data_IF_064354083065
#
_entry.id   IF_064354083065
#
_cell.length_a   1.000
_cell.length_b   1.000
_cell.length_c   1.000
_cell.angle_alpha   90.00
_cell.angle_beta   90.00
_cell.angle_gamma   90.00
#
_symmetry.space_group_name_H-M   'P 1'
#
loop_
_entity.id
_entity.type
_entity.pdbx_description
1 polymer ?
#
# COMPACT_ATOMS: atom_id res chain seq x y z
N UNK A 1 22.65 -84.78 -8.38
CA UNK A 1 22.17 -84.53 -10.37
C UNK A 1 21.87 -82.78 -10.82
N UNK A 2 23.16 -81.93 -11.27
CA UNK A 2 22.82 -81.18 -11.96
C UNK A 2 22.52 -81.12 -13.60
N UNK A 3 21.59 -80.14 -13.90
CA UNK A 3 22.11 -78.78 -14.27
C UNK A 3 21.24 -77.61 -14.41
N UNK A 4 21.68 -76.60 -13.88
CA UNK A 4 21.41 -75.36 -14.97
C UNK A 4 20.36 -74.94 -15.73
N UNK A 5 19.78 -74.00 -15.73
CA UNK A 5 19.59 -72.88 -16.52
C UNK A 5 19.06 -71.88 -16.18
N UNK A 6 20.15 -70.61 -17.01
CA UNK A 6 19.88 -68.99 -16.39
C UNK A 6 19.62 -68.48 -18.06
N UNK A 7 18.60 -67.78 -18.03
CA UNK A 7 17.71 -66.91 -19.05
C UNK A 7 17.75 -65.47 -18.23
N UNK A 8 18.61 -64.52 -18.64
CA UNK A 8 18.06 -62.99 -18.19
C UNK A 8 17.20 -62.07 -19.06
N UNK A 9 17.13 -60.83 -18.86
CA UNK A 9 16.70 -59.55 -19.56
C UNK A 9 14.95 -59.69 -19.25
N UNK A 10 14.78 -58.33 -19.09
CA UNK A 10 14.82 -57.11 -19.92
C UNK A 10 14.42 -55.87 -18.71
N UNK A 11 15.73 -54.94 -19.11
CA UNK A 11 15.36 -53.22 -18.56
C UNK A 11 14.57 -52.96 -18.90
N UNK A 12 13.23 -52.26 -18.36
CA UNK A 12 12.32 -51.63 -18.88
C UNK A 12 12.83 -49.82 -18.59
N UNK A 13 13.37 -49.21 -19.50
CA UNK A 13 13.71 -48.24 -19.86
C UNK A 13 12.27 -47.63 -20.13
N UNK A 14 12.15 -46.29 -18.55
CA UNK A 14 10.93 -45.62 -19.03
C UNK A 14 11.18 -44.37 -19.84
N UNK A 15 10.97 -44.12 -20.64
CA UNK A 15 10.94 -43.35 -21.98
C UNK A 15 10.38 -42.01 -21.05
N UNK A 16 11.46 -41.04 -21.10
CA UNK A 16 11.69 -39.65 -21.28
C UNK A 16 10.70 -39.47 -22.13
N UNK A 17 9.28 -38.91 -21.69
CA UNK A 17 8.67 -38.20 -22.56
C UNK A 17 8.99 -36.62 -22.48
N UNK A 18 10.17 -36.42 -23.82
CA UNK A 18 10.59 -34.91 -23.72
C UNK A 18 9.24 -34.11 -24.37
N UNK A 19 8.73 -32.87 -23.41
CA UNK A 19 7.62 -32.11 -23.31
C UNK A 19 8.45 -31.20 -24.43
N UNK A 20 7.83 -30.74 -25.32
CA UNK A 20 8.11 -29.60 -26.09
C UNK A 20 8.24 -28.13 -25.42
N UNK A 21 9.26 -27.38 -25.45
CA UNK A 21 8.39 -26.04 -24.80
C UNK A 21 7.23 -25.27 -25.35
N UNK A 22 6.27 -24.87 -24.46
CA UNK A 22 5.16 -23.98 -24.33
C UNK A 22 5.91 -22.76 -25.06
N UNK A 23 5.29 -21.97 -26.02
CA UNK A 23 5.89 -20.36 -26.47
C UNK A 23 5.44 -19.60 -25.48
N UNK A 24 6.21 -18.97 -25.51
CA UNK A 24 6.37 -17.46 -24.80
C UNK A 24 5.36 -16.58 -25.52
N UNK A 25 4.03 -16.29 -24.96
CA UNK A 25 3.34 -15.31 -26.20
C UNK A 25 3.44 -14.02 -25.03
N UNK A 26 4.51 -12.75 -25.93
CA UNK A 26 4.34 -11.94 -25.19
C UNK A 26 3.60 -10.48 -25.70
N UNK A 27 3.21 -9.88 -24.42
CA UNK A 27 2.37 -9.11 -25.06
C UNK A 27 3.28 -7.79 -25.72
N UNK A 28 3.43 -7.38 -26.72
CA UNK A 28 3.91 -6.02 -27.84
C UNK A 28 3.13 -4.76 -27.02
N UNK A 29 3.59 -4.11 -26.42
CA UNK A 29 3.15 -2.86 -25.69
C UNK A 29 3.59 -1.84 -26.71
N UNK A 30 2.36 -1.64 -27.65
CA UNK A 30 2.44 -0.18 -28.73
C UNK A 30 2.31 1.06 -28.07
N UNK A 31 3.44 1.63 -28.48
CA UNK A 31 3.46 3.11 -27.78
C UNK A 31 2.58 4.15 -27.83
N UNK A 32 2.60 4.78 -26.44
CA UNK A 32 1.93 6.04 -26.65
C UNK A 32 2.93 7.29 -25.38
N UNK A 33 3.54 7.75 -25.44
CA UNK A 33 4.48 8.18 -25.37
C UNK A 33 3.51 9.70 -25.59
N UNK A 34 3.54 10.60 -24.71
CA UNK A 34 2.93 12.03 -24.07
C UNK A 34 3.43 12.93 -25.58
N UNK A 35 2.71 13.30 -26.44
CA UNK A 35 3.23 15.14 -26.84
C UNK A 35 2.40 15.84 -26.04
N UNK A 36 3.05 16.21 -24.87
CA UNK A 36 3.13 17.77 -24.43
C UNK A 36 2.94 18.95 -25.38
N UNK A 37 1.50 19.53 -25.50
CA UNK A 37 1.45 20.62 -26.46
C UNK A 37 0.99 21.49 -25.47
N UNK A 38 1.96 22.55 -25.15
CA UNK A 38 1.95 23.92 -24.68
C UNK A 38 1.30 24.78 -25.77
N UNK A 39 -0.35 24.74 -25.27
CA UNK A 39 -1.16 25.78 -26.37
C UNK A 39 -1.27 27.25 -25.33
N UNK A 40 0.42 27.78 -25.56
CA UNK A 40 0.83 29.72 -25.22
C UNK A 40 0.14 30.19 -26.09
N UNK A 41 -1.73 31.09 -25.95
CA UNK A 41 -2.51 31.65 -26.54
C UNK A 41 -2.02 33.15 -26.19
N UNK A 42 -0.65 33.86 -26.80
CA UNK A 42 -0.74 35.17 -27.03
C UNK A 42 -1.80 35.68 -27.69
N UNK A 43 -2.47 36.69 -26.75
CA UNK A 43 -3.57 37.59 -26.83
C UNK A 43 -2.93 38.72 -27.66
N UNK A 44 -2.73 38.86 -28.85
CA UNK A 44 -2.68 40.32 -29.02
C UNK A 44 -3.46 41.23 -29.47
N UNK A 45 -4.29 41.47 -28.85
CA UNK A 45 -5.49 42.39 -29.63
C UNK A 45 -4.47 43.80 -29.69
N UNK A 46 -3.97 43.89 -31.41
CA UNK A 46 -3.07 44.78 -32.59
C UNK A 46 -4.39 45.18 -33.03
N UNK A 47 -5.16 45.77 -32.88
CA UNK A 47 -6.31 46.62 -33.87
C UNK A 47 -5.39 46.96 -34.84
N UNK A 48 -6.05 46.21 -35.93
CA UNK A 48 -5.10 47.02 -37.72
C UNK A 48 -6.22 46.97 -38.43
N UNK A 49 -6.00 47.43 -39.99
CA UNK A 49 -7.54 48.69 -40.21
C UNK A 49 -8.27 47.11 -41.14
N UNK A 50 -9.89 47.61 -40.77
CA UNK A 50 -10.91 47.04 -41.23
C UNK A 50 -10.36 46.25 -42.47
N UNK A 51 -10.20 45.17 -42.99
CA UNK A 51 -10.06 44.41 -44.33
C UNK A 51 -12.16 44.72 -44.74
N UNK A 52 -11.98 45.65 -45.49
CA UNK A 52 -12.57 45.80 -46.55
C UNK A 52 -12.89 44.58 -47.75
N UNK A 53 -13.34 43.49 -47.76
CA UNK A 53 -13.84 42.70 -48.80
C UNK A 53 -14.44 43.43 -49.60
N UNK A 54 -13.73 43.98 -50.92
CA UNK A 54 -14.84 44.71 -51.77
C UNK A 54 -15.33 43.06 -52.52
N UNK A 55 -16.70 43.36 -51.81
CA UNK A 55 -17.26 42.43 -53.07
C UNK A 55 -17.73 43.01 -54.67
N UNK A 56 -16.71 42.70 -55.01
CA UNK A 56 -16.68 42.62 -56.67
C UNK A 56 -18.34 42.00 -56.63
N UNK A 57 -19.35 42.91 -57.57
CA UNK A 57 -20.70 42.60 -57.74
C UNK A 57 -20.63 41.58 -58.60
N UNK A 58 -21.01 40.64 -58.33
CA UNK A 58 -21.53 39.65 -58.85
C UNK A 58 -23.02 39.64 -58.90
N UNK A 59 -23.81 40.37 -59.38
CA UNK A 59 -25.48 40.19 -59.76
C UNK A 59 -25.35 38.43 -59.94
N UNK A 60 -26.13 37.80 -58.28
CA UNK A 60 -26.64 36.66 -58.65
C UNK A 60 -28.11 36.89 -58.90
N UNK A 61 -28.81 36.62 -60.27
CA UNK A 61 -30.14 36.90 -60.88
C UNK A 61 -30.36 35.83 -59.97
N UNK A 62 -31.25 35.62 -59.14
CA UNK A 62 -31.81 34.64 -58.81
C UNK A 62 -32.60 33.84 -59.96
N UNK A 63 -32.49 32.24 -59.85
CA UNK A 63 -33.50 31.66 -61.37
C UNK A 63 -35.03 32.01 -60.81
N UNK A 64 -35.33 31.93 -60.20
CA UNK A 64 -36.64 32.57 -59.68
C UNK A 64 -37.05 33.82 -60.54
N UNK A 65 -36.24 34.81 -60.80
CA UNK A 65 -36.60 36.16 -61.48
C UNK A 65 -36.24 35.89 -62.75
N UNK A 66 -35.34 34.50 -63.70
CA UNK A 66 -35.80 34.32 -64.37
C UNK A 66 -36.47 33.56 -65.08
N UNK A 67 -37.35 32.96 -64.43
CA UNK A 67 -38.27 32.36 -64.94
C UNK A 67 -39.37 32.82 -64.59
N UNK A 68 -39.79 34.36 -64.45
CA UNK A 68 -40.96 35.00 -64.25
C UNK A 68 -41.67 34.99 -62.76
N UNK A 69 -41.26 33.48 -61.81
CA UNK A 69 -41.83 33.75 -61.03
C UNK A 69 -41.71 34.72 -60.27
N UNK A 70 -42.62 35.76 -59.95
CA UNK A 70 -42.37 37.27 -59.02
C UNK A 70 -43.61 36.41 -57.69
N UNK A 71 -42.78 35.67 -56.56
CA UNK A 71 -43.86 35.29 -55.27
C UNK A 71 -43.86 36.83 -54.76
N UNK A 72 -45.30 37.12 -54.94
CA UNK A 72 -45.61 37.71 -53.77
C UNK A 72 -45.64 37.32 -52.44
N UNK A 73 -44.91 38.40 -51.65
CA UNK A 73 -44.29 37.84 -50.42
C UNK A 73 -45.63 38.04 -49.42
N UNK A 74 -46.07 36.34 -49.47
CA UNK A 74 -47.07 36.20 -48.97
C UNK A 74 -46.23 36.01 -47.69
N UNK A 75 -45.83 37.07 -46.60
CA UNK A 75 -45.36 36.50 -45.41
C UNK A 75 -45.55 35.88 -44.89
N UNK A 76 -45.66 34.23 -45.17
CA UNK A 76 -45.65 32.99 -43.75
C UNK A 76 -44.52 33.54 -43.12
N UNK A 77 -45.13 33.51 -41.73
CA UNK A 77 -44.42 34.46 -40.55
C UNK A 77 -42.91 33.75 -40.33
N UNK A 78 -41.91 34.03 -41.38
CA UNK A 78 -40.75 33.66 -40.83
C UNK A 78 -40.01 33.78 -39.51
N UNK A 79 -41.03 35.23 -39.19
CA UNK A 79 -40.36 35.62 -37.71
C UNK A 79 -40.69 34.65 -36.77
N UNK A 80 -42.16 34.68 -36.84
CA UNK A 80 -42.86 33.61 -35.78
C UNK A 80 -41.48 31.84 -36.00
N UNK A 81 -41.17 31.54 -37.04
CA UNK A 81 -40.67 30.14 -37.38
C UNK A 81 -39.03 30.78 -36.83
N UNK A 82 -38.86 31.32 -37.08
CA UNK A 82 -36.91 31.74 -36.18
C UNK A 82 -37.58 31.91 -34.75
N UNK A 83 -38.68 32.39 -34.60
CA UNK A 83 -39.04 31.91 -32.53
C UNK A 83 -39.02 31.19 -32.30
N UNK A 84 -39.49 30.54 -32.57
CA UNK A 84 -39.81 28.27 -32.49
C UNK A 84 -38.39 27.97 -32.48
N UNK A 85 -37.55 28.37 -33.25
CA UNK A 85 -36.45 27.61 -33.86
C UNK A 85 -35.33 28.08 -32.33
N UNK A 86 -35.34 29.20 -31.85
CA UNK A 86 -34.66 29.81 -31.25
C UNK A 86 -35.54 29.23 -29.21
N UNK A 87 -36.33 28.54 -29.46
CA UNK A 87 -37.31 28.52 -28.36
C UNK A 87 -36.84 27.14 -27.91
N UNK A 88 -36.84 26.32 -29.29
CA UNK A 88 -36.31 25.16 -29.62
C UNK A 88 -34.34 24.58 -28.81
N UNK A 89 -34.00 25.45 -29.39
CA UNK A 89 -32.60 25.99 -29.08
C UNK A 89 -32.16 25.95 -27.54
N UNK A 90 -32.60 27.25 -26.96
CA UNK A 90 -33.19 27.47 -25.27
C UNK A 90 -33.43 26.21 -25.15
N UNK A 91 -34.47 25.74 -25.15
CA UNK A 91 -35.03 24.09 -24.20
C UNK A 91 -34.03 23.04 -24.36
N UNK A 92 -33.63 22.69 -25.39
CA UNK A 92 -32.16 21.90 -25.69
C UNK A 92 -30.95 22.37 -24.89
N UNK A 93 -30.42 23.69 -24.39
CA UNK A 93 -29.28 24.27 -23.45
C UNK A 93 -30.03 23.86 -22.21
N UNK A 94 -31.19 24.08 -21.58
CA UNK A 94 -31.90 23.86 -20.40
C UNK A 94 -31.96 22.81 -20.46
N UNK A 95 -32.22 21.53 -21.02
CA UNK A 95 -31.89 19.92 -20.81
C UNK A 95 -30.82 19.21 -20.47
N UNK A 96 -29.44 20.11 -21.60
CA UNK A 96 -28.21 19.56 -21.09
C UNK A 96 -27.49 20.16 -20.07
N UNK A 97 -27.97 21.31 -19.01
CA UNK A 97 -27.37 21.67 -18.35
C UNK A 97 -28.54 20.75 -16.77
N UNK A 98 -29.95 20.75 -17.20
CA UNK A 98 -30.13 19.85 -16.23
C UNK A 98 -29.67 18.15 -16.19
N UNK A 99 -29.38 17.78 -17.45
CA UNK A 99 -28.50 16.20 -17.31
C UNK A 99 -27.22 16.30 -16.51
N UNK A 100 -26.09 17.55 -16.93
CA UNK A 100 -25.33 17.73 -16.36
C UNK A 100 -25.03 18.09 -14.70
N UNK A 101 -26.24 18.53 -14.67
CA UNK A 101 -26.26 18.45 -12.90
C UNK A 101 -27.01 17.18 -12.61
N UNK A 102 -27.69 16.52 -12.71
CA UNK A 102 -28.17 15.34 -12.44
C UNK A 102 -26.80 14.47 -12.29
N UNK A 103 -25.85 14.58 -13.47
CA UNK A 103 -24.84 13.58 -13.49
C UNK A 103 -24.47 13.93 -12.20
N UNK A 104 -23.82 14.97 -11.88
CA UNK A 104 -22.92 15.51 -10.57
C UNK A 104 -23.65 15.32 -9.78
N UNK A 105 -24.84 15.40 -9.64
CA UNK A 105 -25.86 14.89 -7.74
C UNK A 105 -25.50 13.41 -7.73
N UNK A 106 -26.11 12.62 -8.99
CA UNK A 106 -25.30 11.43 -8.82
C UNK A 106 -24.11 10.44 -8.13
N UNK A 107 -23.16 11.32 -9.11
CA UNK A 107 -21.65 11.07 -8.68
C UNK A 107 -21.49 11.76 -7.31
N UNK A 108 -21.85 12.64 -6.62
CA UNK A 108 -22.13 13.10 -5.88
C UNK A 108 -22.68 11.95 -4.28
N UNK A 109 -23.97 11.61 -5.01
CA UNK A 109 -24.46 10.06 -4.26
C UNK A 109 -23.53 9.21 -4.25
N UNK A 110 -23.26 8.61 -5.32
CA UNK A 110 -22.27 7.52 -5.27
C UNK A 110 -21.14 7.67 -4.18
N UNK A 111 -20.49 8.43 -4.18
CA UNK A 111 -19.55 8.97 -3.37
C UNK A 111 -19.77 8.69 -2.08
N UNK A 112 -20.78 9.28 -1.77
CA UNK A 112 -21.48 9.54 0.01
C UNK A 112 -21.77 8.15 0.30
N UNK A 113 -22.16 7.09 -0.79
CA UNK A 113 -22.39 5.97 -0.48
C UNK A 113 -21.29 4.52 -0.04
N UNK A 114 -20.20 5.04 -0.97
CA UNK A 114 -19.05 4.53 -1.18
C UNK A 114 -17.86 4.88 0.72
N UNK A 115 -18.43 6.50 1.18
CA UNK A 115 -17.49 6.84 2.58
C UNK A 115 -18.73 6.16 3.70
N UNK A 116 -19.77 5.76 3.28
CA UNK A 116 -20.62 5.51 4.23
C UNK A 116 -19.70 3.57 4.64
N UNK A 117 -19.97 3.64 3.47
CA UNK A 117 -19.28 2.01 2.99
C UNK A 117 -18.26 1.55 3.87
N UNK A 118 -16.95 2.52 3.62
CA UNK A 118 -16.13 2.56 3.97
C UNK A 118 -16.01 2.72 5.52
N UNK A 119 -16.76 3.74 6.12
CA UNK A 119 -16.98 4.12 7.44
C UNK A 119 -17.29 3.27 8.85
N UNK A 120 -18.35 1.95 7.89
CA UNK A 120 -19.21 0.77 8.40
C UNK A 120 -18.19 -0.12 8.14
N UNK A 121 -17.11 -0.28 7.08
CA UNK A 121 -16.20 -1.24 7.32
C UNK A 121 -15.16 -1.11 8.47
N UNK A 122 -14.33 0.29 8.61
CA UNK A 122 -13.91 1.03 9.44
C UNK A 122 -14.08 0.82 10.73
N UNK A 123 -15.16 0.91 11.02
CA UNK A 123 -16.11 0.40 12.58
C UNK A 123 -16.14 -0.56 12.52
N UNK A 124 -16.52 -1.83 11.71
CA UNK A 124 -16.41 -3.23 11.73
C UNK A 124 -14.76 -3.85 12.17
N UNK A 125 -13.88 -2.99 11.26
CA UNK A 125 -12.37 -3.54 11.79
C UNK A 125 -12.06 -3.22 13.31
N UNK A 126 -12.51 -2.34 13.47
CA UNK A 126 -12.00 -1.67 15.18
C UNK A 126 -12.98 -2.36 16.31
N UNK A 127 -14.12 -3.08 15.74
CA UNK A 127 -15.00 -3.71 16.57
C UNK A 127 -13.94 -5.31 17.11
N UNK A 128 -13.87 -5.83 15.65
CA UNK A 128 -12.91 -7.24 15.48
C UNK A 128 -11.39 -7.31 16.15
N UNK A 129 -10.91 -6.01 15.61
CA UNK A 129 -9.27 -5.90 16.65
C UNK A 129 -9.61 -5.83 18.39
N UNK A 130 -10.97 -5.19 19.00
CA UNK A 130 -11.04 -4.94 20.14
C UNK A 130 -11.39 -6.31 20.68
N UNK A 131 -12.17 -7.32 19.99
CA UNK A 131 -12.82 -8.25 20.23
C UNK A 131 -11.55 -9.79 20.38
N UNK A 132 -10.78 -9.29 19.28
CA UNK A 132 -9.61 -10.22 19.46
C UNK A 132 -8.53 -9.62 19.78
N UNK A 133 -8.28 -8.63 20.99
CA UNK A 133 -7.32 -8.28 22.11
C UNK A 133 -8.11 -8.56 23.55
N UNK A 134 -9.63 -8.49 23.18
CA UNK A 134 -10.08 -9.17 24.63
C UNK A 134 -10.00 -11.04 24.32
N UNK A 135 -9.98 -11.46 23.72
CA UNK A 135 -9.69 -12.67 23.47
C UNK A 135 -8.24 -12.81 24.12
N UNK A 136 -7.31 -12.26 23.13
CA UNK A 136 -5.85 -12.63 23.78
C UNK A 136 -5.42 -12.50 25.35
N UNK A 137 -6.09 -11.44 25.97
CA UNK A 137 -6.32 -11.05 27.26
C UNK A 137 -6.61 -11.71 27.95
N UNK A 138 -7.86 -12.73 27.73
CA UNK A 138 -8.36 -14.10 28.21
C UNK A 138 -7.56 -15.20 28.19
N UNK A 139 -7.43 -15.77 27.12
CA UNK A 139 -5.95 -16.46 27.02
C UNK A 139 -4.99 -16.09 28.08
N UNK A 140 -3.94 -15.30 27.68
CA UNK A 140 -2.91 -14.86 28.46
C UNK A 140 -3.74 -15.13 30.41
N UNK A 141 -4.37 -14.58 30.53
CA UNK A 141 -5.32 -15.12 31.91
C UNK A 141 -5.27 -16.10 32.16
N UNK A 142 -5.81 -16.78 31.31
CA UNK A 142 -5.62 -18.44 31.86
C UNK A 142 -4.85 -19.17 31.97
N UNK A 143 -3.29 -18.64 30.95
CA UNK A 143 -2.18 -19.40 31.15
C UNK A 143 -1.50 -18.96 32.20
N UNK A 144 -1.70 -17.20 32.79
CA UNK A 144 -1.46 -17.07 34.03
C UNK A 144 -1.38 -18.04 35.52
N UNK A 145 -3.13 -17.96 35.04
CA UNK A 145 -4.01 -19.15 36.02
C UNK A 145 -3.49 -20.42 36.47
N UNK A 146 -3.27 -21.15 35.02
CA UNK A 146 -2.55 -22.27 35.33
C UNK A 146 -0.99 -22.83 35.69
N UNK A 147 -0.56 -21.79 35.77
CA UNK A 147 1.29 -21.36 35.76
C UNK A 147 1.30 -21.16 37.49
N UNK A 148 0.33 -20.36 38.00
CA UNK A 148 0.19 -20.23 39.34
C UNK A 148 -0.62 -21.57 40.08
N UNK A 149 -1.42 -22.06 39.64
CA UNK A 149 -1.84 -23.71 40.22
C UNK A 149 -0.63 -24.84 40.06
N UNK A 150 0.01 -24.78 38.78
CA UNK A 150 1.18 -25.41 38.60
C UNK A 150 2.13 -25.83 39.80
N UNK A 151 2.37 -24.13 40.36
CA UNK A 151 3.28 -23.84 40.79
C UNK A 151 2.84 -24.14 42.54
N UNK A 152 1.41 -23.64 42.64
CA UNK A 152 1.09 -24.34 44.16
C UNK A 152 0.55 -25.92 44.29
N UNK A 153 0.83 -26.87 43.13
CA UNK A 153 1.08 -28.05 43.37
C UNK A 153 2.46 -28.74 43.35
N UNK A 154 2.99 -28.12 43.41
CA UNK A 154 4.59 -28.52 43.27
C UNK A 154 5.30 -28.75 45.11
N UNK A 155 6.00 -29.92 44.85
CA UNK A 155 6.04 -30.17 46.62
C UNK A 155 7.74 -29.57 47.13
N UNK A 156 7.55 -29.12 48.22
CA UNK A 156 8.92 -28.25 48.73
C UNK A 156 10.05 -28.84 48.80
N UNK A 157 11.28 -28.90 47.97
CA UNK A 157 12.23 -29.39 47.66
C UNK A 157 13.34 -29.56 49.31
N UNK A 158 13.72 -31.34 49.22
CA UNK A 158 14.64 -31.69 49.86
C UNK A 158 16.01 -31.07 49.02
N UNK A 159 17.10 -30.80 50.05
CA UNK A 159 18.01 -29.85 49.47
C UNK A 159 19.22 -30.92 49.38
N UNK A 160 19.39 -31.34 48.15
CA UNK A 160 21.02 -32.28 47.79
C UNK A 160 21.80 -31.00 46.37
N UNK A 161 23.03 -31.86 46.48
CA UNK A 161 23.75 -30.40 45.40
C UNK A 161 24.01 -31.07 44.25
N UNK A 162 24.59 -30.44 43.37
CA UNK A 162 24.33 -30.07 41.71
C UNK A 162 25.07 -31.54 40.98
N UNK A 163 24.25 -31.58 40.12
CA UNK A 163 24.41 -31.81 38.52
C UNK A 163 23.68 -30.76 38.15
N UNK A 164 23.99 -29.73 37.09
CA UNK A 164 23.73 -28.96 35.96
C UNK A 164 23.26 -29.52 34.67
N UNK A 165 22.33 -29.84 34.38
CA UNK A 165 21.40 -29.42 33.34
C UNK A 165 20.85 -28.84 32.68
N UNK A 166 20.88 -27.73 31.38
CA UNK A 166 19.83 -26.54 31.04
C UNK A 166 19.08 -27.07 31.03
N UNK A 167 17.56 -26.36 31.46
CA UNK A 167 16.63 -26.20 31.35
C UNK A 167 16.10 -25.65 30.20
N UNK A 168 15.10 -25.60 29.32
CA UNK A 168 15.17 -24.72 28.21
C UNK A 168 14.36 -23.36 28.48
N UNK A 169 13.57 -23.13 29.44
CA UNK A 169 13.20 -21.97 30.08
C UNK A 169 14.28 -21.15 30.26
N UNK A 170 15.92 -21.40 30.28
CA UNK A 170 16.66 -20.80 30.57
C UNK A 170 17.54 -20.04 29.07
N UNK A 171 17.03 -20.54 27.67
CA UNK A 171 17.68 -20.35 26.54
C UNK A 171 16.82 -19.43 26.33
N UNK A 172 15.40 -19.11 26.78
CA UNK A 172 14.30 -17.68 25.88
C UNK A 172 15.46 -16.33 26.96
N UNK A 173 15.26 -16.52 28.00
CA UNK A 173 15.87 -15.85 29.07
C UNK A 173 16.88 -15.55 28.91
N UNK A 174 18.31 -15.93 28.35
CA UNK A 174 19.32 -15.88 27.83
C UNK A 174 18.92 -15.21 26.38
N UNK A 175 18.44 -15.29 25.59
CA UNK A 175 18.35 -15.17 23.84
C UNK A 175 17.74 -13.30 24.33
N UNK A 176 17.06 -13.33 25.30
CA UNK A 176 16.35 -11.95 25.08
C UNK A 176 17.43 -10.82 26.27
N UNK A 177 18.89 -11.25 26.66
CA UNK A 177 19.83 -10.78 27.28
C UNK A 177 21.21 -10.34 26.09
N UNK A 178 21.11 -11.29 25.14
CA UNK A 178 22.21 -11.45 24.14
C UNK A 178 22.00 -10.13 22.76
N UNK A 179 22.98 -9.20 22.99
CA UNK A 179 23.12 -8.88 21.42
C UNK A 179 24.03 -9.76 20.07
N UNK A 180 24.45 -10.64 20.58
CA UNK A 180 25.52 -11.72 19.50
C UNK A 180 24.33 -12.03 18.60
N UNK A 181 25.21 -11.45 17.24
CA UNK A 181 24.42 -12.06 15.86
C UNK A 181 25.15 -13.14 15.33
N UNK A 182 24.26 -14.06 14.86
CA UNK A 182 24.50 -15.45 13.94
C UNK A 182 23.34 -15.37 13.01
N UNK A 183 22.64 -14.34 12.73
CA UNK A 183 21.79 -14.46 11.44
C UNK A 183 21.97 -12.62 11.25
N UNK A 184 22.47 -13.07 9.48
CA UNK A 184 22.46 -11.54 9.20
C UNK A 184 20.64 -10.93 8.13
N UNK A 185 20.23 -10.26 8.68
CA UNK A 185 19.23 -9.80 8.50
C UNK A 185 19.46 -9.45 6.59
N UNK A 186 18.04 -9.82 6.13
CA UNK A 186 18.22 -9.49 4.89
C UNK A 186 17.18 -8.22 5.05
N UNK A 187 17.30 -6.66 4.34
CA UNK A 187 17.27 -5.91 4.52
C UNK A 187 16.69 -5.32 3.09
N UNK A 188 15.35 -4.86 2.93
CA UNK A 188 15.09 -4.40 1.32
C UNK A 188 15.89 -2.70 1.08
N UNK A 189 16.55 -2.32 0.31
CA UNK A 189 17.00 -0.73 0.14
C UNK A 189 16.84 -0.58 -0.94
N UNK A 190 16.63 0.74 -1.36
CA UNK A 190 16.22 1.14 -2.43
C UNK A 190 16.81 2.45 -3.03
N UNK A 191 17.32 2.96 -2.14
CA UNK A 191 17.93 4.39 -1.97
C UNK A 191 19.54 4.20 -1.72
N UNK A 192 20.01 3.25 -1.26
CA UNK A 192 21.26 3.74 -1.03
C UNK A 192 22.07 2.25 0.02
N UNK A 193 23.17 2.26 1.02
CA UNK A 193 23.17 1.24 1.67
C UNK A 193 22.74 1.94 3.10
N UNK A 194 22.73 0.41 4.07
CA UNK A 194 22.21 0.92 5.20
C UNK A 194 23.41 1.26 5.85
N UNK A 195 22.77 2.03 7.02
CA UNK A 195 23.88 2.48 8.30
C UNK A 195 24.71 0.90 8.52
N UNK A 196 25.58 0.39 8.85
CA UNK A 196 26.21 -0.91 9.59
C UNK A 196 26.23 -0.50 10.90
N UNK A 197 25.60 0.35 12.09
CA UNK A 197 25.27 -0.20 12.81
C UNK A 197 23.82 -0.41 12.99
N UNK A 198 22.77 0.06 12.26
CA UNK A 198 21.67 -0.09 12.06
C UNK A 198 21.57 -1.61 10.92
N UNK A 199 22.49 -2.10 10.46
CA UNK A 199 22.61 -3.40 10.32
C UNK A 199 22.76 -4.69 11.14
N UNK A 200 24.25 -3.99 11.79
CA UNK A 200 24.27 -5.01 12.74
C UNK A 200 22.83 -4.83 13.98
N UNK A 201 22.27 -3.84 14.17
CA UNK A 201 21.11 -4.40 14.99
C UNK A 201 20.02 -5.00 14.66
N UNK A 202 19.92 -4.79 13.32
CA UNK A 202 18.64 -5.79 12.29
C UNK A 202 19.48 -7.04 12.77
N UNK A 203 20.64 -7.45 12.63
CA UNK A 203 21.21 -8.78 12.49
C UNK A 203 21.11 -9.48 14.02
N UNK A 204 21.20 -8.54 14.92
CA UNK A 204 20.82 -8.94 16.65
C UNK A 204 19.82 -9.28 16.69
N UNK A 205 18.56 -8.08 16.44
CA UNK A 205 17.04 -8.93 16.27
C UNK A 205 16.55 -10.08 15.84
N UNK A 206 17.50 -10.23 14.53
CA UNK A 206 16.65 -11.40 13.98
C UNK A 206 17.05 -12.41 14.55
N UNK A 207 18.30 -12.41 15.39
CA UNK A 207 18.62 -13.70 15.87
C UNK A 207 18.48 -14.25 17.25
N UNK A 208 17.94 -12.95 17.98
CA UNK A 208 17.75 -12.99 19.22
C UNK A 208 15.83 -12.76 19.63
N UNK A 209 15.43 -12.12 18.71
CA UNK A 209 14.13 -12.04 18.95
C UNK A 209 13.41 -13.79 17.84
N UNK A 210 12.74 -14.13 18.68
CA UNK A 210 11.35 -15.80 18.03
C UNK A 210 11.33 -15.17 17.02
N UNK A 211 11.38 -15.44 15.98
CA UNK A 211 10.02 -15.12 14.15
C UNK A 211 10.73 -13.77 13.41
N UNK A 212 11.98 -13.33 14.14
CA UNK A 212 12.17 -12.13 13.37
C UNK A 212 12.89 -12.15 12.28
N UNK A 213 13.92 -13.61 12.20
CA UNK A 213 14.89 -13.94 10.87
C UNK A 213 13.11 -14.35 9.78
N UNK A 214 11.96 -14.52 9.78
CA UNK A 214 10.60 -14.89 9.12
C UNK A 214 10.41 -13.77 8.61
N UNK A 215 10.31 -12.21 8.61
CA UNK A 215 9.78 -11.23 8.28
C UNK A 215 10.75 -10.21 7.40
N UNK A 216 10.43 -9.74 6.57
CA UNK A 216 10.75 -8.51 5.66
C UNK A 216 10.94 -7.32 6.67
N UNK A 217 12.50 -7.26 6.16
CA UNK A 217 13.02 -5.72 6.71
C UNK A 217 12.81 -4.41 5.49
N UNK A 218 12.43 -3.35 5.88
CA UNK A 218 12.60 -2.26 4.99
C UNK A 218 13.64 -1.16 5.57
N UNK A 219 14.76 -0.98 4.71
CA UNK A 219 15.82 -0.03 5.35
C UNK A 219 15.58 1.10 4.28
N UNK A 220 16.79 1.43 3.01
CA UNK A 220 16.50 2.84 2.73
C UNK A 220 16.06 2.66 1.62
N UNK A 221 14.71 4.26 1.46
CA UNK A 221 14.32 4.63 0.41
C UNK A 221 14.05 6.05 0.13
N UNK A 222 14.09 6.93 -1.08
CA UNK A 222 14.05 7.94 -0.99
C UNK A 222 12.99 8.59 -0.65
N UNK A 223 13.32 9.25 0.49
CA UNK A 223 11.34 10.14 1.51
C UNK A 223 12.56 11.60 1.70
N UNK A 224 12.10 12.42 1.44
CA UNK A 224 12.41 13.84 2.17
C UNK A 224 11.85 14.32 3.33
N UNK A 225 11.07 13.30 4.10
CA UNK A 225 10.09 13.60 5.48
C UNK A 225 11.13 12.91 6.57
N UNK A 226 12.07 12.34 6.20
CA UNK A 226 12.84 11.78 7.12
C UNK A 226 14.40 11.43 7.15
N UNK A 227 14.95 12.86 7.02
CA UNK A 227 16.70 12.80 6.24
C UNK A 227 17.48 12.51 7.32
N UNK A 228 16.86 12.01 8.42
CA UNK A 228 17.75 11.57 9.18
C UNK A 228 17.25 10.36 9.89
N UNK A 229 16.54 9.27 8.85
CA UNK A 229 15.35 7.98 8.85
C UNK A 229 16.01 7.05 7.94
N UNK A 230 14.95 6.57 7.24
CA UNK A 230 15.51 5.64 5.78
C UNK A 230 16.33 6.33 4.85
N UNK A 231 15.97 7.61 4.47
CA UNK A 231 17.26 7.78 2.93
C UNK A 231 18.46 8.01 3.86
N UNK A 232 18.90 8.36 5.01
CA UNK A 232 20.28 8.16 5.70
C UNK A 232 21.02 6.79 6.02
N UNK A 233 19.89 5.73 6.14
CA UNK A 233 19.97 4.48 6.13
C UNK A 233 20.15 4.06 8.04
N UNK A 234 19.60 4.82 8.24
CA UNK A 234 19.34 4.75 10.46
C UNK A 234 18.19 4.37 10.60
N UNK A 235 17.60 3.70 9.49
CA UNK A 235 16.18 3.52 10.07
C UNK A 235 16.05 1.82 9.45
N UNK A 236 14.92 1.00 10.21
CA UNK A 236 14.49 0.01 9.93
C UNK A 236 13.22 -0.50 10.41
N UNK A 237 12.59 -0.63 8.96
CA UNK A 237 11.10 -0.93 9.37
C UNK A 237 10.81 -2.99 9.40
N UNK A 238 10.39 -2.99 10.59
CA UNK A 238 10.23 -4.43 10.95
C UNK A 238 8.99 -4.99 10.58
N UNK A 239 8.51 -5.49 9.66
CA UNK A 239 7.03 -5.82 8.62
C UNK A 239 6.48 -7.14 9.29
N UNK A 240 6.21 -6.89 10.30
CA UNK A 240 5.24 -8.15 11.14
C UNK A 240 3.81 -8.07 11.23
N UNK A 241 3.71 -7.30 9.84
CA UNK A 241 2.01 -7.15 9.30
C UNK A 241 0.91 -7.57 10.71
N UNK A 242 -0.04 -8.38 10.53
CA UNK A 242 -1.09 -8.33 11.61
C UNK A 242 -0.40 -9.52 12.72
N UNK A 243 1.00 -9.54 12.59
CA UNK A 243 1.43 -10.21 14.10
C UNK A 243 1.96 -9.42 15.08
N UNK A 244 1.07 -8.70 15.53
CA UNK A 244 0.94 -7.74 16.49
C UNK A 244 2.42 -8.00 17.94
N UNK A 245 2.50 -9.39 18.40
CA UNK A 245 2.92 -10.01 19.29
C UNK A 245 4.61 -10.38 19.04
N UNK A 246 4.88 -10.37 17.78
CA UNK A 246 5.96 -10.28 17.38
C UNK A 246 6.83 -8.94 17.35
N UNK A 247 5.76 -7.71 16.96
CA UNK A 247 6.06 -6.47 17.14
C UNK A 247 6.27 -5.94 18.46
N UNK A 248 5.01 -6.63 19.31
CA UNK A 248 5.54 -5.92 20.87
C UNK A 248 7.12 -6.69 21.30
N UNK A 249 7.05 -8.19 21.04
CA UNK A 249 8.55 -8.87 21.26
C UNK A 249 9.84 -8.13 20.76
N UNK A 250 9.94 -7.53 19.24
CA UNK A 250 10.72 -6.84 18.96
C UNK A 250 10.89 -5.69 19.59
N UNK A 251 9.81 -4.96 19.65
CA UNK A 251 10.13 -3.43 20.50
C UNK A 251 10.97 -4.02 22.31
N UNK A 252 10.39 -4.78 22.75
CA UNK A 252 10.76 -5.16 24.02
C UNK A 252 11.92 -5.10 24.44
N UNK A 253 12.58 -6.36 23.71
CA UNK A 253 13.86 -6.35 23.13
C UNK A 253 14.74 -5.17 22.80
N UNK A 254 14.47 -4.13 21.45
CA UNK A 254 14.88 -2.60 21.74
C UNK A 254 14.85 -2.18 23.01
N UNK A 255 13.81 -1.96 23.51
CA UNK A 255 14.16 -1.73 25.15
C UNK A 255 14.86 -1.78 25.90
N UNK A 256 15.31 -3.10 25.85
CA UNK A 256 16.15 -4.18 27.07
C UNK A 256 17.78 -3.76 26.57
N UNK A 257 17.94 -3.37 25.29
CA UNK A 257 19.00 -3.56 24.57
C UNK A 257 19.31 -1.83 24.08
N UNK A 258 18.41 -1.16 24.46
CA UNK A 258 18.64 0.56 23.92
C UNK A 258 19.86 0.94 23.44
N UNK A 259 20.64 1.10 24.29
CA UNK A 259 22.55 2.15 24.80
C UNK A 259 23.23 0.75 23.52
N UNK A 260 23.14 -0.28 23.77
CA UNK A 260 23.91 -1.33 23.11
C UNK A 260 23.34 -1.38 21.34
N UNK A 261 22.34 -1.85 21.29
CA UNK A 261 22.20 -1.42 19.88
C UNK A 261 22.28 -0.10 19.14
N UNK A 262 22.31 0.83 19.46
CA UNK A 262 22.29 2.56 19.78
C UNK A 262 21.02 2.98 18.87
N UNK A 263 19.85 2.74 19.65
CA UNK A 263 18.60 3.12 19.22
C UNK A 263 18.51 4.47 19.71
N UNK A 264 17.65 5.44 19.35
CA UNK A 264 17.84 6.58 19.04
C UNK A 264 16.16 6.48 19.37
N UNK A 265 15.18 6.50 18.43
CA UNK A 265 13.54 6.41 19.19
C UNK A 265 12.74 4.92 18.23
N UNK A 266 11.71 4.47 18.96
CA UNK A 266 10.90 3.88 18.36
C UNK A 266 9.45 3.97 18.30
N UNK A 267 9.10 3.89 17.00
CA UNK A 267 7.46 4.33 16.16
C UNK A 267 6.86 2.69 16.59
N UNK A 268 6.12 2.66 17.05
CA UNK A 268 5.16 1.03 17.06
C UNK A 268 3.46 1.38 18.11
N UNK A 269 2.60 1.25 17.48
CA UNK A 269 0.96 1.35 17.34
C UNK A 269 0.54 2.85 17.36
N UNK A 270 1.04 4.06 17.09
CA UNK A 270 0.88 5.23 16.83
C UNK A 270 1.59 5.87 18.23
N UNK A 271 2.20 5.19 18.49
CA UNK A 271 3.10 5.79 19.59
C UNK A 271 4.38 5.79 19.34
N UNK A 272 5.13 7.24 19.75
CA UNK A 272 6.66 7.26 19.28
C UNK A 272 7.25 7.34 21.47
N UNK A 273 8.60 6.88 21.39
CA UNK A 273 9.23 6.14 22.29
C UNK A 273 10.91 6.63 22.05
N UNK A 274 11.23 8.38 22.78
CA UNK A 274 12.89 8.37 22.59
C UNK A 274 13.32 8.26 23.15
N UNK A 275 13.13 7.34 24.47
CA UNK A 275 13.82 7.18 25.73
C UNK A 275 13.43 6.22 26.46
N UNK A 276 14.13 5.21 26.85
CA UNK A 276 13.28 3.57 27.37
C UNK A 276 12.01 3.88 27.83
N UNK A 277 11.17 3.03 27.71
CA UNK A 277 9.55 3.42 28.68
C UNK A 277 9.01 4.17 28.87
N UNK A 278 9.09 5.42 28.16
CA UNK A 278 8.61 6.78 28.15
C UNK A 278 7.95 6.57 26.74
N UNK A 279 6.63 6.69 26.84
CA UNK A 279 5.72 6.59 25.11
C UNK A 279 5.10 8.06 25.22
N UNK A 280 5.15 8.61 24.02
CA UNK A 280 4.22 9.58 23.58
C UNK A 280 3.43 9.20 22.41
N UNK A 281 2.07 9.75 22.82
CA UNK A 281 1.10 9.65 21.57
C UNK A 281 1.39 10.08 20.24
N UNK A 282 0.87 9.78 18.84
CA UNK A 282 1.24 10.35 17.58
C UNK A 282 0.12 10.40 17.26
N UNK A 283 -0.58 11.81 16.53
CA UNK A 283 -1.49 12.24 15.55
C UNK A 283 -1.70 10.83 14.38
N UNK A 284 -2.98 10.74 14.26
CA UNK A 284 -3.33 9.86 13.40
C UNK A 284 -2.89 10.28 12.13
N UNK A 285 -2.85 9.45 11.27
CA UNK A 285 -1.81 9.84 9.62
C UNK A 285 -2.37 9.33 8.84
N UNK A 286 -3.60 8.62 8.96
CA UNK A 286 -4.76 8.30 8.14
C UNK A 286 -4.61 6.52 7.82
N UNK A 287 -3.82 5.88 8.37
CA UNK A 287 -3.61 4.60 8.13
C UNK A 287 -3.19 3.50 9.00
N UNK A 288 -3.37 2.61 9.06
CA UNK A 288 -2.40 1.19 9.82
C UNK A 288 -0.93 1.59 9.72
N UNK A 289 -0.51 1.82 8.25
CA UNK A 289 1.03 1.59 7.94
C UNK A 289 1.86 2.85 8.49
N UNK A 290 0.86 4.28 7.86
CA UNK A 290 1.48 5.18 8.31
C UNK A 290 1.74 5.53 9.79
N UNK A 291 0.18 5.05 10.94
CA UNK A 291 0.55 4.52 11.90
C UNK A 291 1.26 3.80 12.59
N UNK A 292 2.48 2.88 12.01
CA UNK A 292 3.51 2.60 12.49
C UNK A 292 2.67 0.96 13.23
N UNK A 293 1.44 0.32 12.74
CA UNK A 293 0.27 -0.52 13.58
C UNK A 293 0.89 -2.26 12.65
N UNK A 294 1.82 -1.89 12.01
CA UNK A 294 2.10 -3.28 11.09
C UNK A 294 3.60 -3.48 11.30
N UNK A 295 4.20 -2.78 11.50
CA UNK A 295 5.51 -2.78 11.66
C UNK A 295 5.96 -1.89 12.72
N UNK A 296 7.05 -2.52 13.71
CA UNK A 296 7.73 -1.52 14.49
C UNK A 296 8.97 -0.38 13.52
N UNK A 297 8.90 0.65 13.70
CA UNK A 297 9.49 1.53 13.02
C UNK A 297 11.00 1.96 14.30
N UNK A 298 12.59 1.78 13.61
CA UNK A 298 13.44 2.15 14.74
C UNK A 298 14.56 2.26 14.03
N UNK A 299 14.82 3.75 14.23
CA UNK A 299 15.50 4.71 14.17
C UNK A 299 16.76 4.42 15.23
N UNK A 300 18.40 5.10 14.48
CA UNK A 300 19.79 4.43 15.15
C UNK A 300 20.19 5.59 15.01
N UNK A 301 21.47 6.22 16.06
CA UNK A 301 22.25 7.09 16.11
C UNK A 301 23.88 6.36 15.99
#
# INVERSE_FOLDING_TARGET
MHPRTLVPALRRTTRSDRRPPAAARRPALYLGAAASAALAVNLVVGTGPDAQAEAAGTESVSVARQLGLEASPEAADASRDLGALSDLAASRSSREDARVAAQFAQVAADQAVLDRQRAEAEAAARKAAEEAAARKAAEEAAAREAAQRAAAAAPAPRRAPAASAPSPAAGLAEAARSVAATVRARISNTAGAINPRAQAAADAVVSNVPGAASITLGGTRASAADPGGHPSGLAVDYMVLANGALGDAIVAYHVAHWNELGVEYVIWKQRMMSSPGVWKPMADRGSPTANHMDHPHVNYR
#
